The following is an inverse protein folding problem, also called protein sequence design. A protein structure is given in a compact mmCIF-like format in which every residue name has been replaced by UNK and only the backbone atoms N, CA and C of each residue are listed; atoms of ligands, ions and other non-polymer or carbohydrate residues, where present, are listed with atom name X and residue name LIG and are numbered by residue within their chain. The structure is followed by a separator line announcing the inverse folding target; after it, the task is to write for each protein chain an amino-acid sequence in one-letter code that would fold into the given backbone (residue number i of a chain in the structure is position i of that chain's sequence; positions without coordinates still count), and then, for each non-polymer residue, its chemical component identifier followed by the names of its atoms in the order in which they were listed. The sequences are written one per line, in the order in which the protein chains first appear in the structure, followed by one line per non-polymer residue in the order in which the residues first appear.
data_IF_857827898698
#
_entry.id   IF_857827898698
#
_cell.length_a   1.000
_cell.length_b   1.000
_cell.length_c   1.000
_cell.angle_alpha   90.00
_cell.angle_beta   90.00
_cell.angle_gamma   90.00
#
_symmetry.space_group_name_H-M   'P 1'
#
loop_
_entity.id
_entity.type
_entity.pdbx_description
1 polymer ?
#
# COMPACT_ATOMS: atom_id res chain seq x y z
N UNK A 1 27.21 67.34 -24.94
CA UNK A 1 27.83 67.71 -24.10
C UNK A 1 28.20 66.68 -23.01
N UNK A 2 29.34 65.83 -23.10
CA UNK A 2 30.74 65.97 -23.87
C UNK A 2 30.98 65.15 -23.17
N UNK A 3 32.51 64.66 -24.17
CA UNK A 3 32.87 63.59 -24.38
C UNK A 3 34.42 63.67 -22.54
N UNK A 4 35.09 62.75 -22.11
CA UNK A 4 36.37 62.45 -22.32
C UNK A 4 36.77 61.28 -21.62
N UNK A 5 37.56 60.73 -23.08
CA UNK A 5 38.29 59.59 -22.93
C UNK A 5 39.80 59.84 -22.26
N UNK A 6 40.22 58.64 -21.45
CA UNK A 6 41.90 58.82 -21.54
C UNK A 6 42.13 57.21 -21.37
N UNK A 7 42.79 57.37 -22.07
CA UNK A 7 43.58 55.86 -22.53
C UNK A 7 44.98 55.40 -21.82
N UNK A 8 45.09 54.30 -21.95
CA UNK A 8 46.36 53.47 -22.30
C UNK A 8 47.62 53.46 -20.97
N UNK A 9 48.33 52.25 -20.29
CA UNK A 9 49.59 51.96 -20.97
C UNK A 9 49.41 50.81 -19.77
N UNK A 10 50.01 49.69 -19.88
CA UNK A 10 50.73 48.82 -20.55
C UNK A 10 52.19 48.40 -19.56
N UNK A 11 52.31 47.43 -18.94
CA UNK A 11 53.50 46.85 -19.19
C UNK A 11 53.96 45.62 -18.41
N UNK A 12 54.67 44.63 -19.36
CA UNK A 12 55.65 43.48 -18.64
C UNK A 12 54.76 42.25 -18.22
N UNK A 13 54.62 41.53 -18.86
CA UNK A 13 55.03 39.96 -18.66
C UNK A 13 56.28 39.44 -17.62
N UNK A 14 56.52 38.52 -16.99
CA UNK A 14 57.73 37.91 -16.75
C UNK A 14 57.35 36.07 -16.43
N UNK A 15 57.50 35.70 -16.70
CA UNK A 15 57.36 34.11 -17.10
C UNK A 15 57.82 33.59 -14.86
N UNK A 16 56.76 33.08 -15.16
CA UNK A 16 56.59 31.97 -13.72
C UNK A 16 57.04 30.53 -14.09
N UNK A 17 57.99 29.97 -13.27
CA UNK A 17 58.81 28.91 -13.55
C UNK A 17 57.45 27.50 -13.36
N UNK A 18 57.78 26.48 -13.91
CA UNK A 18 56.64 25.71 -13.49
C UNK A 18 57.39 24.70 -11.60
N UNK A 19 56.45 24.89 -10.68
CA UNK A 19 56.61 24.18 -9.46
C UNK A 19 56.15 22.69 -9.50
N UNK A 20 57.11 21.82 -9.27
CA UNK A 20 56.78 20.38 -9.41
C UNK A 20 55.74 20.03 -8.75
N UNK A 21 54.86 18.92 -9.39
CA UNK A 21 54.34 17.69 -9.15
C UNK A 21 54.58 17.30 -7.59
N UNK A 22 53.83 17.66 -6.78
CA UNK A 22 53.74 16.23 -5.65
C UNK A 22 52.45 15.66 -5.45
N UNK A 23 52.61 14.71 -5.51
CA UNK A 23 51.63 13.77 -5.92
C UNK A 23 50.73 14.26 -4.82
N UNK A 24 49.35 14.05 -5.60
CA UNK A 24 47.52 14.39 -4.77
C UNK A 24 47.68 12.40 -4.73
N UNK A 25 48.25 12.25 -3.42
CA UNK A 25 47.90 10.90 -3.19
C UNK A 25 45.97 11.07 -3.19
N UNK A 26 45.37 10.23 -3.77
CA UNK A 26 43.81 10.78 -3.45
C UNK A 26 43.80 9.77 -2.35
N UNK A 27 43.13 9.90 -1.22
CA UNK A 27 42.41 9.59 0.05
C UNK A 27 41.31 8.97 -0.80
N UNK A 28 41.29 8.16 -0.82
CA UNK A 28 39.61 7.62 -1.32
C UNK A 28 39.61 6.68 0.61
N UNK A 29 39.30 8.02 0.69
CA UNK A 29 38.03 7.57 2.33
C UNK A 29 36.91 6.87 1.86
N UNK A 30 37.22 5.82 1.46
CA UNK A 30 35.51 5.12 2.01
C UNK A 30 34.89 5.56 2.63
N UNK A 31 33.90 6.53 2.97
CA UNK A 31 33.35 6.41 3.74
C UNK A 31 32.42 5.05 4.30
N UNK A 32 32.63 4.66 5.22
CA UNK A 32 32.47 3.32 5.74
C UNK A 32 30.52 3.45 5.76
N UNK A 33 30.00 2.62 4.61
CA UNK A 33 28.89 3.06 4.46
C UNK A 33 28.13 1.94 6.00
N UNK A 34 27.07 3.26 6.28
CA UNK A 34 26.34 2.86 6.94
C UNK A 34 25.55 1.53 7.81
N UNK A 35 25.91 0.20 8.71
CA UNK A 35 25.15 -0.68 8.48
C UNK A 35 23.56 -0.85 8.15
N UNK A 36 22.84 -1.52 7.65
CA UNK A 36 21.48 -1.63 7.62
C UNK A 36 20.89 -1.29 8.87
N UNK A 37 19.60 -1.08 9.06
CA UNK A 37 18.65 -1.06 10.05
C UNK A 37 17.74 -1.77 10.20
N UNK A 38 16.94 -2.21 10.56
CA UNK A 38 15.02 -2.71 10.24
C UNK A 38 14.44 -2.92 11.81
N UNK A 39 13.26 -2.91 12.18
CA UNK A 39 12.68 -3.20 13.01
C UNK A 39 12.65 -4.98 13.17
N UNK A 40 12.79 -5.49 14.42
CA UNK A 40 13.36 -6.36 14.33
C UNK A 40 12.56 -6.49 15.52
N UNK A 41 12.02 -8.21 15.47
CA UNK A 41 11.20 -8.99 16.36
C UNK A 41 11.61 -10.36 16.81
N UNK A 42 11.87 -10.85 17.78
CA UNK A 42 12.36 -12.17 17.94
C UNK A 42 11.36 -13.06 19.03
N UNK A 43 10.28 -12.47 18.92
CA UNK A 43 9.00 -13.76 19.65
C UNK A 43 8.08 -12.47 18.92
N UNK A 44 6.96 -13.26 19.22
CA UNK A 44 5.72 -12.43 18.90
C UNK A 44 4.44 -11.64 19.84
N UNK A 45 4.21 -11.07 19.52
CA UNK A 45 3.60 -10.13 21.08
C UNK A 45 3.11 -8.50 20.34
N UNK A 46 3.02 -7.99 21.57
CA UNK A 46 2.32 -6.49 21.15
C UNK A 46 3.79 -5.71 20.62
N UNK A 47 3.29 -5.20 19.07
CA UNK A 47 4.53 -4.37 18.75
C UNK A 47 4.91 -3.33 19.36
N UNK A 48 4.93 -3.24 20.00
CA UNK A 48 4.85 -1.83 21.27
C UNK A 48 6.49 -2.26 22.29
N UNK A 49 6.03 -3.42 22.29
CA UNK A 49 7.05 -4.33 23.04
C UNK A 49 8.00 -5.63 22.55
N UNK A 50 7.67 -6.18 21.82
CA UNK A 50 8.38 -6.67 21.14
C UNK A 50 9.57 -6.26 19.46
N UNK A 51 9.06 -5.33 18.88
CA UNK A 51 10.01 -4.75 18.31
C UNK A 51 10.81 -3.63 18.22
N UNK A 52 12.06 -3.70 18.09
CA UNK A 52 13.48 -2.76 18.08
C UNK A 52 13.82 -2.87 17.06
N UNK A 53 14.25 -1.27 16.80
CA UNK A 53 15.10 -0.56 15.56
C UNK A 53 16.79 -1.15 16.04
N UNK A 54 17.32 -2.70 15.28
CA UNK A 54 18.33 -3.00 15.49
C UNK A 54 18.97 -2.62 14.03
N UNK A 55 20.61 -2.87 14.28
CA UNK A 55 21.54 -3.39 13.09
C UNK A 55 21.42 -4.61 12.64
N UNK A 56 21.13 -4.69 11.24
CA UNK A 56 21.10 -6.24 11.00
C UNK A 56 22.09 -6.35 9.48
N UNK A 57 22.74 -7.71 9.39
CA UNK A 57 23.49 -8.22 8.51
C UNK A 57 22.76 -7.96 7.32
N UNK A 58 23.59 -7.52 5.93
CA UNK A 58 23.18 -8.08 4.75
C UNK A 58 23.28 -9.36 4.30
N UNK A 59 22.71 -10.18 3.75
CA UNK A 59 23.29 -11.28 2.99
C UNK A 59 24.04 -10.89 1.81
N UNK A 60 24.85 -12.13 1.65
CA UNK A 60 25.82 -12.04 0.66
C UNK A 60 24.97 -12.00 -0.82
N UNK A 61 25.29 -11.05 -1.88
CA UNK A 61 24.66 -10.54 -2.93
C UNK A 61 23.82 -11.96 -3.39
N UNK A 62 24.75 -12.86 -4.10
CA UNK A 62 24.49 -13.58 -4.64
C UNK A 62 24.48 -13.61 -6.17
N UNK A 63 24.38 -14.89 -6.99
CA UNK A 63 24.55 -14.67 -8.58
C UNK A 63 22.73 -13.81 -9.01
N UNK A 64 22.14 -14.39 -8.04
CA UNK A 64 20.56 -14.32 -8.36
C UNK A 64 19.89 -13.36 -7.18
N UNK A 65 20.67 -12.83 -6.59
CA UNK A 65 20.14 -11.22 -5.37
C UNK A 65 20.03 -10.22 -5.83
N UNK A 66 19.02 -9.41 -5.78
CA UNK A 66 18.72 -8.01 -5.60
C UNK A 66 19.28 -7.26 -4.12
N UNK A 67 20.10 -6.51 -4.53
CA UNK A 67 20.77 -5.67 -3.01
C UNK A 67 19.34 -4.30 -3.29
N UNK A 68 18.49 -3.78 -2.74
CA UNK A 68 17.71 -3.10 -2.47
C UNK A 68 17.51 -2.25 -1.36
N UNK A 69 17.70 -0.49 -1.71
CA UNK A 69 17.74 0.35 -0.66
C UNK A 69 16.05 0.36 -0.69
N UNK A 70 15.70 0.20 0.49
CA UNK A 70 14.22 0.68 1.00
C UNK A 70 14.15 2.16 0.63
N UNK A 71 13.30 2.23 0.73
CA UNK A 71 12.34 4.36 0.69
C UNK A 71 10.95 4.45 1.85
N UNK A 72 10.30 3.86 1.20
CA UNK A 72 9.07 3.75 2.13
C UNK A 72 8.08 2.33 2.48
N UNK A 73 7.91 2.54 3.68
CA UNK A 73 6.41 1.26 3.83
C UNK A 73 5.57 1.47 4.75
N UNK A 74 4.47 1.32 4.45
CA UNK A 74 3.54 1.24 5.31
C UNK A 74 3.06 0.52 6.33
N UNK A 75 2.42 1.35 7.37
CA UNK A 75 1.81 0.00 8.45
C UNK A 75 0.12 -0.53 8.12
N UNK A 76 0.23 -1.70 7.90
CA UNK A 76 -0.98 -2.21 7.74
C UNK A 76 -1.57 -3.40 9.04
N UNK A 77 -2.48 -3.46 9.12
CA UNK A 77 -3.46 -4.23 9.97
C UNK A 77 -2.86 -5.71 10.02
N UNK A 78 -2.53 -6.20 8.92
CA UNK A 78 -1.69 -7.58 8.75
C UNK A 78 -0.38 -7.35 9.26
N UNK A 79 0.58 -6.60 8.95
CA UNK A 79 1.76 -6.60 9.60
C UNK A 79 1.69 -6.39 11.04
N UNK A 80 0.53 -6.04 11.62
CA UNK A 80 0.79 -5.88 13.34
C UNK A 80 -0.06 -7.36 13.77
N UNK A 81 -0.79 -8.05 13.63
CA UNK A 81 -1.58 -9.40 13.86
C UNK A 81 -0.74 -10.02 13.01
N UNK A 82 0.17 -9.84 12.20
CA UNK A 82 1.61 -10.97 12.09
C UNK A 82 2.56 -11.03 13.10
N UNK A 83 3.07 -9.67 13.70
CA UNK A 83 3.74 -9.44 14.57
C UNK A 83 3.25 -10.00 16.13
N UNK A 84 1.69 -10.02 16.29
CA UNK A 84 1.02 -10.09 17.82
C UNK A 84 0.92 -12.18 17.33
N UNK A 85 1.39 -12.63 15.81
CA UNK A 85 1.44 -14.00 15.96
C UNK A 85 -0.33 -14.67 15.73
N UNK A 86 -1.06 -13.72 15.20
CA UNK A 86 -2.33 -14.30 15.16
C UNK A 86 -2.90 -14.14 13.39
N UNK A 87 -1.75 -14.07 12.91
CA UNK A 87 -2.00 -13.95 11.08
C UNK A 87 -1.68 -14.96 10.45
N UNK A 88 -2.12 -16.03 9.45
CA UNK A 88 -2.25 -17.23 8.98
C UNK A 88 -0.85 -17.34 8.39
N UNK A 89 0.08 -16.55 8.26
CA UNK A 89 1.03 -16.69 7.71
C UNK A 89 2.17 -16.05 8.58
N UNK A 90 3.03 -16.92 9.14
CA UNK A 90 4.23 -16.22 9.58
C UNK A 90 5.19 -16.21 9.34
N UNK A 91 6.44 -15.46 9.80
CA UNK A 91 8.02 -15.54 9.33
C UNK A 91 8.11 -16.49 10.46
N UNK A 92 9.56 -16.67 9.80
CA UNK A 92 10.64 -17.65 11.33
C UNK A 92 10.96 -16.43 11.84
N UNK A 93 11.11 -16.66 13.39
CA UNK A 93 11.69 -16.03 14.21
C UNK A 93 13.68 -15.71 14.37
N UNK A 94 14.43 -14.96 14.28
CA UNK A 94 14.10 -13.56 14.61
C UNK A 94 13.87 -12.96 13.09
N UNK A 95 12.43 -11.75 13.31
CA UNK A 95 12.07 -11.46 11.44
C UNK A 95 12.07 -10.09 11.96
N UNK A 96 12.29 -9.30 10.14
CA UNK A 96 11.83 -7.89 10.02
C UNK A 96 10.48 -7.48 9.58
N UNK A 97 9.98 -6.70 10.52
CA UNK A 97 8.48 -6.60 10.28
C UNK A 97 8.00 -5.97 8.40
N UNK A 98 6.89 -5.51 8.48
CA UNK A 98 6.53 -4.85 6.98
C UNK A 98 6.30 -6.13 5.81
N UNK A 99 4.84 -5.86 5.22
CA UNK A 99 4.33 -6.91 4.15
C UNK A 99 4.77 -6.15 2.51
N UNK A 100 5.13 -4.60 2.87
CA UNK A 100 4.51 -3.99 1.61
C UNK A 100 5.36 -2.59 1.60
N UNK A 101 5.73 -1.83 0.49
CA UNK A 101 7.07 -0.56 0.61
C UNK A 101 7.47 -0.97 -0.68
N UNK A 102 8.25 0.24 -0.73
CA UNK A 102 8.87 0.90 -2.04
C UNK A 102 9.81 0.80 -1.82
N UNK A 103 11.45 -0.19 -2.99
CA UNK A 103 12.86 0.49 -2.71
C UNK A 103 13.21 0.48 -4.02
N UNK A 104 14.68 1.03 -4.21
CA UNK A 104 15.33 1.25 -5.39
C UNK A 104 16.89 0.05 -5.26
N UNK A 105 16.38 -0.63 -6.44
CA UNK A 105 17.53 -1.79 -6.77
C UNK A 105 18.83 -0.98 -6.70
N UNK A 106 20.20 -1.12 -5.69
CA UNK A 106 21.29 -0.64 -5.93
C UNK A 106 22.32 -1.57 -6.60
N UNK A 107 22.33 -2.32 -6.46
CA UNK A 107 23.00 -3.97 -7.19
C UNK A 107 22.75 -4.81 -7.63
N UNK A 108 22.77 -5.73 -8.27
CA UNK A 108 22.07 -6.91 -8.74
C UNK A 108 23.29 -8.03 -9.19
N UNK A 109 22.80 -9.22 -8.74
CA UNK A 109 23.94 -10.39 -9.37
C UNK A 109 23.97 -10.65 -10.63
N UNK A 110 24.98 -11.58 -11.18
CA UNK A 110 25.21 -11.50 -12.17
C UNK A 110 24.09 -12.17 -13.15
N UNK A 111 23.32 -13.11 -12.15
CA UNK A 111 21.97 -13.76 -13.12
C UNK A 111 20.77 -13.50 -13.45
N UNK A 112 21.26 -12.08 -12.72
CA UNK A 112 19.45 -10.99 -12.28
C UNK A 112 19.22 -10.34 -13.83
N UNK A 113 18.20 -10.35 -14.45
CA UNK A 113 17.90 -10.59 -16.07
C UNK A 113 16.95 -8.89 -16.04
N UNK A 114 16.12 -9.44 -14.83
CA UNK A 114 14.87 -8.38 -15.15
C UNK A 114 14.67 -7.16 -14.54
N UNK A 115 16.02 -7.00 -13.59
CA UNK A 115 16.32 -5.87 -12.58
C UNK A 115 17.29 -5.20 -12.41
N UNK A 116 17.54 -3.57 -12.70
CA UNK A 116 19.06 -3.18 -12.56
C UNK A 116 18.88 -1.95 -11.71
N UNK A 117 20.04 -1.75 -11.84
CA UNK A 117 20.32 -0.13 -10.31
C UNK A 117 19.48 0.65 -11.13
N UNK A 118 18.85 1.37 -10.34
CA UNK A 118 18.13 2.34 -10.28
C UNK A 118 16.46 1.96 -10.65
N UNK A 119 16.13 0.69 -10.94
CA UNK A 119 15.15 0.61 -11.10
C UNK A 119 14.28 0.65 -9.56
N UNK A 120 12.94 1.24 -9.85
CA UNK A 120 11.72 0.97 -8.72
C UNK A 120 11.17 -0.45 -7.98
N UNK A 121 11.07 -1.04 -6.81
CA UNK A 121 10.65 -2.49 -7.10
C UNK A 121 9.79 -2.31 -5.80
N UNK A 122 8.66 -3.03 -5.59
CA UNK A 122 8.21 -3.44 -4.77
C UNK A 122 8.05 -4.54 -4.80
N UNK A 123 7.74 -5.39 -3.38
CA UNK A 123 7.30 -6.62 -2.74
C UNK A 123 6.20 -7.51 -3.87
N UNK A 124 6.76 -9.04 -4.08
CA UNK A 124 5.20 -9.88 -5.60
C UNK A 124 4.90 -10.22 -4.48
N UNK A 125 5.49 -10.76 -3.04
CA UNK A 125 4.73 -11.45 -2.28
C UNK A 125 4.66 -10.89 -0.72
N UNK A 126 3.80 -11.59 0.48
CA UNK A 126 4.15 -11.01 1.60
C UNK A 126 5.21 -11.30 2.46
N UNK A 127 5.71 -11.05 3.79
CA UNK A 127 6.85 -11.77 4.84
C UNK A 127 8.19 -11.14 4.41
N UNK A 128 8.77 -9.98 3.05
CA UNK A 128 9.63 -10.10 2.95
C UNK A 128 10.31 -9.23 4.02
N UNK A 129 9.95 -8.62 4.60
CA UNK A 129 10.40 -7.41 6.10
C UNK A 129 10.57 -6.58 5.39
N UNK A 130 9.49 -5.62 5.00
CA UNK A 130 10.05 -4.07 4.67
C UNK A 130 10.46 -3.07 5.21
N UNK A 131 10.21 -3.01 6.76
CA UNK A 131 10.46 -1.81 7.79
C UNK A 131 12.16 -2.09 8.05
N UNK A 132 12.93 -1.80 7.11
CA UNK A 132 14.33 -1.54 7.28
C UNK A 132 15.30 -1.01 5.84
N UNK A 133 16.13 -0.12 6.10
CA UNK A 133 16.81 0.76 5.29
C UNK A 133 17.37 -0.29 3.63
N UNK A 134 17.45 -1.30 3.86
CA UNK A 134 18.31 -2.26 2.76
C UNK A 134 18.02 -3.90 2.78
N UNK A 135 18.14 -4.85 2.29
CA UNK A 135 17.75 -5.37 2.31
C UNK A 135 18.08 -6.48 0.89
N UNK A 136 19.07 -7.71 0.70
CA UNK A 136 19.11 -8.60 -0.43
C UNK A 136 17.99 -9.36 -0.84
N UNK A 137 17.19 -9.19 -1.64
CA UNK A 137 16.04 -9.97 -2.31
C UNK A 137 16.24 -11.14 -3.52
N UNK A 138 15.52 -12.13 -3.57
CA UNK A 138 15.52 -12.83 -4.80
C UNK A 138 15.29 -12.20 -5.44
N UNK A 139 15.17 -11.95 -6.81
CA UNK A 139 14.80 -11.74 -8.58
C UNK A 139 13.20 -11.76 -8.31
N UNK A 140 12.82 -12.75 -8.73
CA UNK A 140 11.22 -13.51 -8.26
C UNK A 140 10.60 -13.38 -6.93
N UNK A 141 11.10 -12.30 -5.81
CA UNK A 141 10.17 -12.00 -5.07
C UNK A 141 10.07 -10.13 -5.20
N UNK A 142 10.17 -10.07 -6.30
CA UNK A 142 10.05 -8.34 -6.49
C UNK A 142 9.52 -8.24 -7.88
N UNK A 143 8.74 -7.13 -7.72
CA UNK A 143 8.15 -6.27 -8.88
C UNK A 143 8.48 -4.86 -9.32
N UNK A 144 8.93 -4.71 -10.51
CA UNK A 144 9.27 -3.77 -10.78
C UNK A 144 8.35 -3.00 -11.18
N UNK A 145 8.58 -1.01 -10.80
CA UNK A 145 7.44 -0.89 -11.18
C UNK A 145 7.93 0.76 -11.56
N UNK A 146 6.70 2.10 -12.84
CA UNK A 146 7.13 2.72 -13.39
C UNK A 146 7.93 3.59 -12.30
N UNK A 147 9.01 4.67 -12.56
CA UNK A 147 9.31 5.33 -11.46
C UNK A 147 8.37 6.84 -11.69
N UNK A 148 7.85 6.90 -12.62
CA UNK A 148 6.26 8.12 -12.49
C UNK A 148 5.63 8.23 -11.71
N UNK A 149 5.63 6.78 -10.73
CA UNK A 149 4.44 6.77 -9.51
C UNK A 149 4.56 7.61 -8.54
N UNK A 150 3.59 8.28 -8.07
CA UNK A 150 4.58 8.98 -7.02
C UNK A 150 4.33 7.83 -5.68
N UNK A 151 6.07 8.72 -4.86
CA UNK A 151 6.39 7.64 -3.92
C UNK A 151 5.02 6.76 -2.67
N UNK A 152 4.21 7.21 -2.09
CA UNK A 152 2.93 7.21 -1.48
C UNK A 152 2.26 6.40 -2.03
N UNK A 153 1.78 6.54 -3.51
CA UNK A 153 1.31 5.37 -4.33
C UNK A 153 1.98 4.12 -4.58
N UNK A 154 3.44 4.09 -4.56
CA UNK A 154 3.98 3.11 -5.47
C UNK A 154 4.04 2.39 -3.80
N UNK A 155 4.76 3.25 -2.54
CA UNK A 155 4.40 2.01 -1.14
C UNK A 155 3.41 1.50 -0.93
N UNK A 156 2.20 2.13 -1.45
CA UNK A 156 0.85 1.05 -0.80
C UNK A 156 0.08 0.73 -2.05
N UNK A 157 0.96 0.22 -3.35
CA UNK A 157 0.36 -0.32 -4.30
C UNK A 157 0.02 -1.83 -4.28
N UNK A 158 0.62 -2.62 -3.47
CA UNK A 158 0.64 -4.04 -3.71
C UNK A 158 -0.26 -4.70 -2.47
N UNK A 159 -0.76 -4.15 -1.92
CA UNK A 159 -2.00 -4.73 -0.96
C UNK A 159 -3.21 -4.19 -1.00
N UNK A 160 -3.62 -2.62 -0.81
CA UNK A 160 -5.08 -2.39 -0.71
C UNK A 160 -5.33 -2.08 -2.13
N UNK A 161 -4.44 -1.45 -2.90
CA UNK A 161 -5.13 -1.49 -4.46
C UNK A 161 -5.19 -2.64 -4.82
N UNK A 162 -4.38 -3.77 -5.10
CA UNK A 162 -4.57 -4.92 -5.65
C UNK A 162 -5.76 -5.74 -5.06
N UNK A 163 -5.85 -5.43 -3.52
CA UNK A 163 -7.33 -6.27 -3.30
C UNK A 163 -8.49 -5.73 -3.48
N UNK A 164 -8.63 -4.39 -3.38
CA UNK A 164 -9.54 -3.99 -4.13
C UNK A 164 -9.88 -4.14 -5.81
N UNK A 165 -8.94 -3.99 -6.43
CA UNK A 165 -8.86 -4.63 -8.11
C UNK A 165 -9.40 -5.56 -8.42
N UNK A 166 -8.96 -7.07 -7.65
CA UNK A 166 -9.38 -8.09 -7.46
C UNK A 166 -10.70 -8.34 -6.95
N UNK A 167 -10.85 -7.96 -6.18
CA UNK A 167 -12.38 -7.83 -5.71
C UNK A 167 -13.02 -7.56 -6.35
N UNK A 168 -13.28 -6.30 -6.46
CA UNK A 168 -13.79 -5.49 -8.44
C UNK A 168 -13.80 -6.44 -9.47
N UNK A 169 -13.22 -7.60 -9.42
CA UNK A 169 -12.85 -8.15 -10.70
C UNK A 169 -13.03 -9.63 -10.68
N UNK A 170 -13.09 -10.46 -9.76
CA UNK A 170 -13.11 -11.94 -9.84
C UNK A 170 -14.26 -12.33 -9.33
N UNK A 171 -15.10 -11.72 -8.58
CA UNK A 171 -16.41 -12.34 -7.81
C UNK A 171 -17.94 -12.29 -8.50
N UNK A 172 -18.05 -11.02 -9.26
CA UNK A 172 -19.04 -10.63 -10.09
C UNK A 172 -18.60 -9.96 -11.30
N UNK A 173 -19.47 -10.44 -12.22
CA UNK A 173 -19.31 -9.53 -13.61
C UNK A 173 -19.80 -8.01 -13.76
N UNK A 174 -19.39 -7.20 -13.10
CA UNK A 174 -19.91 -5.91 -12.71
C UNK A 174 -19.63 -5.11 -14.74
N UNK A 175 -20.91 -4.48 -14.44
CA UNK A 175 -21.31 -3.58 -15.79
C UNK A 175 -20.98 -1.86 -15.11
N UNK A 176 -20.82 -0.89 -15.92
CA UNK A 176 -20.91 0.22 -16.17
C UNK A 176 -22.21 0.44 -15.63
N UNK A 177 -22.66 1.28 -14.59
CA UNK A 177 -24.12 1.11 -13.49
C UNK A 177 -24.41 0.57 -12.56
N UNK A 178 -23.94 -0.72 -12.39
CA UNK A 178 -24.59 -1.60 -11.19
C UNK A 178 -23.37 -1.20 -10.07
N UNK A 179 -23.67 -1.58 -9.19
CA UNK A 179 -23.53 -1.36 -7.78
C UNK A 179 -22.82 -2.11 -6.56
N UNK A 180 -21.72 -1.99 -6.14
CA UNK A 180 -21.29 -2.69 -5.16
C UNK A 180 -21.68 -1.62 -3.53
N UNK A 181 -21.50 -2.34 -2.49
CA UNK A 181 -21.49 -2.10 -0.97
C UNK A 181 -20.71 -2.52 -0.44
N UNK A 182 -19.88 -2.15 0.10
CA UNK A 182 -18.74 -2.00 1.18
C UNK A 182 -18.86 -1.14 2.80
N UNK A 183 -18.23 -2.33 3.85
CA UNK A 183 -18.29 -1.52 4.89
C UNK A 183 -16.54 -1.28 4.94
N UNK A 184 -16.36 -1.04 6.34
CA UNK A 184 -14.63 0.25 6.49
C UNK A 184 -14.30 1.34 4.94
N UNK A 185 -15.52 1.67 4.17
CA UNK A 185 -14.92 2.29 3.35
C UNK A 185 -13.72 3.49 3.00
N UNK A 186 -13.81 3.65 4.19
CA UNK A 186 -12.37 4.63 4.74
C UNK A 186 -11.55 4.13 5.11
N UNK A 187 -11.31 2.92 4.75
CA UNK A 187 -10.08 2.13 5.16
C UNK A 187 -9.27 2.41 3.73
N UNK A 188 -8.00 2.02 3.52
CA UNK A 188 -7.21 1.82 2.31
C UNK A 188 -7.76 0.81 1.26
N UNK A 189 -8.04 -0.22 1.42
CA UNK A 189 -8.87 -0.81 1.03
C UNK A 189 -9.97 -0.15 -0.08
N UNK A 190 -10.65 0.49 1.23
CA UNK A 190 -11.93 1.01 1.13
C UNK A 190 -12.04 2.18 -0.45
N UNK A 191 -11.19 3.11 0.23
CA UNK A 191 -11.05 4.12 -0.89
C UNK A 191 -10.41 3.46 -2.18
N UNK A 192 -9.38 2.76 -2.04
CA UNK A 192 -9.06 2.37 -3.39
C UNK A 192 -10.20 1.57 -4.31
N UNK A 193 -11.24 0.88 -3.71
CA UNK A 193 -12.77 0.70 -3.74
C UNK A 193 -13.31 1.72 -4.66
N UNK A 194 -13.59 2.72 -3.99
CA UNK A 194 -14.11 4.11 -4.29
C UNK A 194 -13.88 4.46 -5.93
N UNK A 195 -12.40 4.17 -6.27
CA UNK A 195 -11.52 5.31 -6.94
C UNK A 195 -11.52 4.17 -8.33
N UNK A 196 -11.52 2.72 -7.75
CA UNK A 196 -11.32 2.00 -8.86
C UNK A 196 -12.52 1.31 -9.56
N UNK A 197 -13.81 1.39 -8.48
CA UNK A 197 -15.00 1.38 -9.04
C UNK A 197 -15.20 2.62 -9.94
N UNK A 198 -15.26 4.10 -9.73
CA UNK A 198 -15.30 5.29 -10.35
C UNK A 198 -14.78 5.00 -11.39
N UNK A 199 -13.45 5.23 -11.75
CA UNK A 199 -12.81 4.73 -13.32
C UNK A 199 -13.43 3.63 -13.84
N UNK A 200 -14.36 2.62 -13.54
CA UNK A 200 -15.08 1.38 -14.53
C UNK A 200 -16.30 2.18 -14.33
N UNK A 201 -16.96 2.95 -14.07
CA UNK A 201 -18.15 3.66 -14.03
C UNK A 201 -19.15 2.97 -12.95
N UNK A 202 -18.83 2.06 -11.93
CA UNK A 202 -19.45 1.31 -11.10
C UNK A 202 -20.17 2.23 -9.89
N UNK A 203 -21.30 1.73 -9.68
CA UNK A 203 -21.62 2.95 -8.24
C UNK A 203 -21.53 2.22 -7.01
N UNK A 204 -21.25 2.87 -6.31
CA UNK A 204 -20.44 2.67 -4.81
C UNK A 204 -21.22 2.78 -3.60
N UNK A 205 -21.65 1.62 -2.49
CA UNK A 205 -22.33 2.17 -1.67
C UNK A 205 -21.40 1.84 -0.16
N UNK A 206 -21.19 3.24 0.53
CA UNK A 206 -19.66 3.18 1.49
C UNK A 206 -20.14 3.36 2.58
N UNK A 207 -20.31 2.57 3.22
CA UNK A 207 -20.97 2.23 5.02
C UNK A 207 -19.56 2.18 5.81
N UNK A 208 -20.01 3.73 6.28
CA UNK A 208 -18.53 3.74 7.79
C UNK A 208 -19.49 4.02 9.30
N UNK A 209 -18.60 3.89 9.90
CA UNK A 209 -18.81 4.42 11.28
C UNK A 209 -19.27 5.75 11.46
N UNK A 210 -20.12 5.85 12.30
CA UNK A 210 -20.74 7.32 13.10
C UNK A 210 -19.38 7.50 13.71
N UNK A 211 -18.92 8.76 13.73
CA UNK A 211 -17.47 9.86 14.23
C UNK A 211 -18.21 10.81 14.59
N UNK A 212 -17.31 11.77 15.46
CA UNK A 212 -17.11 13.03 15.22
C UNK A 212 -16.35 13.08 13.84
N UNK A 213 -16.59 14.47 13.44
CA UNK A 213 -16.35 14.71 12.02
C UNK A 213 -16.87 14.24 10.33
N UNK A 214 -17.57 13.51 10.52
CA UNK A 214 -18.00 12.99 9.80
C UNK A 214 -18.56 13.43 8.36
N UNK A 215 -18.58 14.40 8.34
CA UNK A 215 -19.23 15.40 7.29
C UNK A 215 -17.91 15.10 6.79
N UNK A 216 -16.69 15.37 7.03
CA UNK A 216 -15.10 15.63 7.10
C UNK A 216 -14.84 14.67 6.09
N UNK A 217 -15.28 13.67 6.49
CA UNK A 217 -14.84 11.85 6.29
C UNK A 217 -16.24 12.47 4.96
N UNK A 218 -17.14 12.01 4.55
CA UNK A 218 -17.99 12.29 3.93
C UNK A 218 -17.51 12.91 2.87
N UNK A 219 -17.26 14.15 2.72
CA UNK A 219 -16.33 14.91 1.75
C UNK A 219 -15.39 14.40 0.91
N UNK A 220 -14.72 13.98 2.10
CA UNK A 220 -13.20 13.28 1.53
C UNK A 220 -13.84 11.92 0.43
N UNK A 221 -14.59 11.01 0.89
CA UNK A 221 -14.71 9.43 0.00
C UNK A 221 -15.85 10.16 -0.76
N UNK A 222 -16.45 11.21 -1.36
CA UNK A 222 -17.13 12.00 -2.12
C UNK A 222 -16.31 12.24 -3.46
N UNK A 223 -15.06 13.04 -2.93
CA UNK A 223 -13.70 13.73 -3.48
C UNK A 223 -13.01 12.89 -3.98
N UNK A 224 -13.29 11.38 -3.89
CA UNK A 224 -12.23 10.29 -4.15
C UNK A 224 -13.35 9.19 -5.59
N UNK A 225 -14.66 9.99 -5.28
CA UNK A 225 -15.42 9.29 -6.62
C UNK A 225 -16.46 8.12 -5.80
N UNK A 226 -16.80 8.33 -4.52
CA UNK A 226 -18.24 7.58 -3.55
C UNK A 226 -19.47 8.20 -4.06
N UNK A 227 -20.25 7.42 -4.53
CA UNK A 227 -21.64 8.26 -5.18
C UNK A 227 -22.11 8.03 -3.65
N UNK A 228 -22.54 6.98 -2.58
CA UNK A 228 -23.26 7.03 -1.41
C UNK A 228 -22.34 6.96 -0.65
N UNK A 229 -22.13 7.45 0.63
CA UNK A 229 -21.77 7.31 1.77
C UNK A 229 -23.00 7.89 2.82
N UNK A 230 -22.90 5.88 3.62
CA UNK A 230 -24.00 6.24 4.78
C UNK A 230 -23.28 5.53 5.82
N UNK A 231 -24.13 5.92 7.32
CA UNK A 231 -23.79 5.33 8.57
C UNK A 231 -24.30 3.63 8.71
N UNK A 232 -23.88 2.71 9.48
CA UNK A 232 -23.93 1.41 9.44
C UNK A 232 -25.58 1.94 10.30
N UNK A 233 -25.82 2.57 11.21
CA UNK A 233 -27.13 3.22 11.50
C UNK A 233 -28.49 3.50 10.49
N UNK A 234 -27.72 4.33 9.59
CA UNK A 234 -28.62 4.60 8.24
C UNK A 234 -28.69 3.29 7.27
N UNK A 235 -28.11 2.58 7.26
CA UNK A 235 -28.32 1.16 6.45
C UNK A 235 -29.81 0.42 6.90
N UNK A 236 -29.83 1.03 8.46
CA UNK A 236 -31.08 -0.12 9.29
C UNK A 236 -32.01 0.85 9.35
N UNK A 237 -32.17 1.89 9.17
CA UNK A 237 -33.20 2.66 8.78
C UNK A 237 -33.77 2.79 7.48
N UNK A 238 -35.35 2.58 7.40
CA UNK A 238 -36.49 2.27 6.47
C UNK A 238 -36.38 3.32 5.05
N UNK A 239 -35.56 4.46 5.79
CA UNK A 239 -35.68 5.38 4.21
C UNK A 239 -34.09 5.35 3.69
N UNK A 240 -33.02 3.58 3.85
CA UNK A 240 -32.42 3.63 3.04
C UNK A 240 -33.32 2.67 1.74
N UNK A 241 -34.39 2.65 1.90
CA UNK A 241 -35.34 1.76 0.55
C UNK A 241 -35.12 3.06 -0.44
N UNK A 242 -35.38 4.56 -0.12
CA UNK A 242 -35.12 5.87 -0.96
C UNK A 242 -34.05 5.42 -2.06
N UNK A 243 -33.09 4.87 -0.97
CA UNK A 243 -31.34 5.09 -2.05
C UNK A 243 -31.31 4.20 -3.02
N UNK A 244 -32.43 2.76 -2.38
CA UNK A 244 -32.28 1.70 -3.79
C UNK A 244 -33.65 1.57 -4.68
N UNK A 245 -34.27 2.96 -4.71
CA UNK A 245 -34.79 3.09 -5.61
C UNK A 245 -34.10 3.94 -6.68
N UNK A 246 -32.83 4.70 -6.41
CA UNK A 246 -32.43 5.64 -7.29
C UNK A 246 -30.92 4.96 -8.09
N UNK A 247 -30.53 3.48 -7.03
CA UNK A 247 -29.38 2.91 -7.61
C UNK A 247 -30.14 1.38 -7.69
N UNK A 248 -29.21 0.85 -8.78
CA UNK A 248 -29.56 -0.88 -8.67
C UNK A 248 -29.40 -1.41 -7.53
N UNK A 249 -29.33 -2.67 -6.46
CA UNK A 249 -29.41 -2.85 -5.73
C UNK A 249 -27.87 -3.92 -5.33
N UNK A 250 -26.91 -3.81 -5.06
CA UNK A 250 -25.82 -4.19 -4.92
C UNK A 250 -25.92 -5.60 -5.51
N UNK A 251 -25.17 -6.09 -6.77
CA UNK A 251 -24.57 -7.48 -6.82
C UNK A 251 -23.22 -7.94 -5.70
N UNK A 252 -22.20 -6.97 -6.08
CA UNK A 252 -21.39 -7.31 -4.81
C UNK A 252 -21.15 -6.61 -3.48
N UNK A 253 -20.94 -7.32 -2.37
CA UNK A 253 -20.72 -6.86 -0.76
C UNK A 253 -19.25 -7.11 -0.31
N UNK A 254 -18.68 -5.80 0.13
CA UNK A 254 -17.20 -6.18 0.27
C UNK A 254 -16.78 -6.25 1.90
N UNK A 255 -16.58 -7.11 2.58
CA UNK A 255 -16.96 -7.12 4.15
C UNK A 255 -15.12 -6.79 4.72
N UNK A 256 -14.76 -5.62 5.49
CA UNK A 256 -13.78 -6.22 6.01
C UNK A 256 -13.40 -5.55 7.34
N UNK A 257 -15.22 -5.85 8.00
CA UNK A 257 -15.35 -6.12 9.30
C UNK A 257 -15.66 -7.07 10.24
N UNK A 258 -17.00 -7.91 9.50
CA UNK A 258 -17.37 -8.70 10.04
C UNK A 258 -18.20 -8.33 11.34
N UNK A 259 -19.01 -9.00 11.72
CA UNK A 259 -19.91 -9.44 12.97
C UNK A 259 -21.44 -8.16 12.21
N UNK A 260 -22.12 -7.82 12.90
CA UNK A 260 -23.22 -7.16 12.66
C UNK A 260 -23.23 -6.30 11.02
N UNK A 261 -21.80 -5.61 11.12
CA UNK A 261 -22.01 -4.88 10.23
C UNK A 261 -21.71 -5.78 8.80
N UNK A 262 -21.18 -6.83 8.68
CA UNK A 262 -21.37 -8.01 7.69
C UNK A 262 -22.50 -8.19 7.17
N UNK A 263 -23.36 -8.64 8.65
CA UNK A 263 -24.79 -8.79 8.24
C UNK A 263 -25.72 -7.94 7.57
N UNK A 264 -25.36 -6.18 8.25
CA UNK A 264 -26.42 -5.78 7.26
C UNK A 264 -25.82 -5.66 5.59
N UNK A 265 -24.84 -5.50 5.40
CA UNK A 265 -24.03 -6.30 4.44
C UNK A 265 -25.58 -7.17 3.07
N UNK A 266 -25.38 -8.11 3.82
CA UNK A 266 -25.52 -9.08 3.16
C UNK A 266 -27.62 -8.88 2.88
N UNK A 267 -28.05 -7.84 3.90
CA UNK A 267 -29.50 -7.61 3.89
C UNK A 267 -29.61 -6.80 2.69
N UNK A 268 -28.63 -6.20 2.19
CA UNK A 268 -28.83 -5.28 1.05
C UNK A 268 -28.15 -5.52 -0.57
N UNK A 269 -27.62 -7.06 -0.34
CA UNK A 269 -27.59 -7.62 -1.79
C UNK A 269 -28.81 -8.03 -2.17
N UNK A 270 -28.47 -7.87 -3.55
CA UNK A 270 -29.59 -8.88 -5.03
C UNK A 270 -29.83 -9.80 -4.75
N UNK A 271 -31.09 -10.66 -5.14
CA UNK A 271 -31.04 -12.29 -5.62
C UNK A 271 -29.63 -12.13 -5.90
N UNK A 272 -28.75 -13.52 -5.48
CA UNK A 272 -27.46 -14.19 -6.11
C UNK A 272 -26.60 -13.36 -5.94
N UNK A 273 -26.50 -12.44 -5.56
CA UNK A 273 -25.35 -11.67 -5.52
C UNK A 273 -24.36 -12.04 -3.96
N UNK A 274 -22.80 -11.64 -4.40
CA UNK A 274 -22.09 -12.14 -3.53
C UNK A 274 -21.52 -11.24 -2.23
N UNK A 275 -21.40 -11.79 -0.88
CA UNK A 275 -20.12 -11.36 -0.34
C UNK A 275 -19.16 -11.76 -0.17
N UNK A 276 -17.93 -10.80 -0.29
CA UNK A 276 -16.30 -11.29 -0.73
C UNK A 276 -16.08 -10.65 1.15
N UNK A 277 -15.47 -11.42 2.08
CA UNK A 277 -14.85 -11.29 3.36
C UNK A 277 -13.50 -11.07 2.97
N UNK A 278 -12.74 -10.10 3.04
CA UNK A 278 -11.44 -9.84 2.85
C UNK A 278 -10.44 -9.42 4.64
N UNK A 279 -11.50 -9.12 5.87
CA UNK A 279 -11.16 -8.59 6.99
C UNK A 279 -11.91 -9.21 7.47
N UNK A 280 -11.60 -8.69 9.14
CA UNK A 280 -12.37 -9.42 10.35
C UNK A 280 -12.22 -8.47 11.04
N UNK A 281 -12.14 -6.97 11.21
CA UNK A 281 -11.43 -5.67 12.10
C UNK A 281 -12.15 -5.81 12.91
N UNK A 282 -13.74 -6.20 13.69
CA UNK A 282 -14.78 -6.34 14.59
C UNK A 282 -13.95 -7.46 15.56
N UNK A 283 -13.45 -8.67 14.68
CA UNK A 283 -13.29 -9.52 15.48
C UNK A 283 -14.39 -10.44 16.03
N UNK A 284 -15.12 -10.42 15.14
CA UNK A 284 -16.94 -10.92 15.31
C UNK A 284 -17.28 -11.80 14.64
N UNK A 285 -17.71 -12.85 14.74
CA UNK A 285 -18.27 -13.97 13.75
C UNK A 285 -19.15 -13.44 12.48
N UNK A 286 -19.22 -13.84 11.00
CA UNK A 286 -20.23 -13.06 10.46
C UNK A 286 -21.71 -14.23 10.55
N UNK A 287 -22.73 -13.49 10.63
CA UNK A 287 -24.08 -14.08 10.99
C UNK A 287 -24.78 -13.98 9.44
N UNK A 288 -25.46 -14.62 8.89
CA UNK A 288 -25.83 -15.03 7.82
C UNK A 288 -27.18 -14.85 7.81
N UNK A 289 -28.18 -14.12 7.91
CA UNK A 289 -29.77 -14.67 7.59
C UNK A 289 -29.94 -15.67 7.24
N UNK A 290 -30.94 -16.79 7.37
CA UNK A 290 -31.37 -17.59 6.58
C UNK A 290 -32.04 -17.23 5.34
N UNK A 291 -33.08 -16.27 5.61
CA UNK A 291 -33.62 -15.86 4.76
C UNK A 291 -32.58 -15.26 3.28
N UNK A 292 -31.53 -14.60 3.94
CA UNK A 292 -31.04 -14.58 2.73
C UNK A 292 -29.84 -15.58 2.19
N UNK A 293 -29.90 -16.75 2.66
CA UNK A 293 -29.09 -18.22 1.96
C UNK A 293 -30.85 -18.36 1.44
N UNK A 294 -31.97 -18.18 1.61
CA UNK A 294 -32.96 -19.40 1.11
C UNK A 294 -33.72 -18.26 -0.12
N UNK A 295 -33.77 -17.05 0.64
CA UNK A 295 -34.76 -16.34 -0.46
C UNK A 295 -33.91 -15.45 -1.43
N UNK A 296 -32.84 -15.24 -1.10
CA UNK A 296 -31.91 -13.94 -1.95
C UNK A 296 -30.67 -15.15 -2.53
N UNK A 297 -30.03 -16.55 -2.53
CA UNK A 297 -29.25 -17.04 -2.78
C UNK A 297 -27.75 -16.42 -2.67
N UNK A 298 -27.77 -15.77 -1.89
CA UNK A 298 -26.68 -15.15 -1.90
C UNK A 298 -25.36 -15.96 -1.52
N UNK A 299 -24.17 -15.58 -1.68
CA UNK A 299 -22.97 -16.60 -1.79
C UNK A 299 -22.37 -15.83 -0.78
N UNK A 300 -21.12 -16.51 -0.13
CA UNK A 300 -20.25 -16.05 1.06
C UNK A 300 -19.25 -16.63 0.27
N UNK A 301 -18.20 -15.48 0.21
CA UNK A 301 -16.92 -16.27 -0.29
C UNK A 301 -16.07 -15.53 0.85
N UNK A 302 -14.49 -15.65 0.68
CA UNK A 302 -13.10 -15.31 1.55
C UNK A 302 -11.86 -14.64 0.44
N UNK A 303 -11.69 -13.64 0.66
CA UNK A 303 -10.40 -13.19 0.15
C UNK A 303 -9.20 -12.89 0.67
N UNK A 304 -8.15 -13.20 -0.15
CA UNK A 304 -7.03 -13.08 0.53
C UNK A 304 -5.76 -12.46 -0.21
N UNK A 305 -5.26 -11.49 -0.32
CA UNK A 305 -4.46 -11.11 -1.52
C UNK A 305 -3.18 -11.94 -1.41
N UNK A 306 -2.52 -12.31 -0.77
CA UNK A 306 -1.23 -13.00 -0.44
C UNK A 306 -1.33 -14.59 -0.90
N UNK A 307 -2.97 -15.32 -0.73
CA UNK A 307 -3.11 -16.31 -1.27
C UNK A 307 -3.45 -16.31 -2.67
N UNK A 308 -4.26 -15.19 -3.11
CA UNK A 308 -4.40 -14.98 -4.68
C UNK A 308 -3.32 -15.29 -5.38
N UNK A 309 -2.00 -14.50 -4.89
CA UNK A 309 -0.99 -13.99 -5.46
C UNK A 309 0.34 -15.68 -5.64
N UNK A 310 -0.09 -16.14 -4.83
CA UNK A 310 0.20 -18.09 -4.45
C UNK A 310 -0.17 -18.67 -5.62
N UNK A 311 -1.71 -18.63 -5.78
CA UNK A 311 -2.35 -19.38 -6.68
C UNK A 311 -1.86 -18.83 -8.44
N UNK A 312 -1.61 -18.01 -8.28
CA UNK A 312 -1.18 -17.08 -9.58
C UNK A 312 0.39 -16.92 -10.05
N UNK A 313 1.16 -17.43 -8.86
CA UNK A 313 2.57 -17.64 -8.84
C UNK A 313 2.92 -18.11 -10.32
N UNK A 314 2.59 -19.05 -11.38
CA UNK A 314 2.96 -19.57 -12.34
C UNK A 314 2.30 -18.38 -13.51
N UNK A 315 1.76 -17.60 -13.16
CA UNK A 315 1.13 -16.53 -14.01
C UNK A 315 1.30 -15.75 -13.76
N UNK A 316 2.89 -14.82 -13.72
CA UNK A 316 3.42 -13.99 -13.69
C UNK A 316 2.90 -12.91 -14.48
N UNK A 317 2.26 -12.83 -15.57
CA UNK A 317 1.69 -12.09 -16.82
C UNK A 317 0.43 -11.22 -15.82
N UNK A 318 -0.47 -12.00 -15.26
CA UNK A 318 -1.47 -11.77 -14.28
C UNK A 318 -1.39 -10.72 -13.25
N UNK A 319 -0.18 -10.73 -12.37
CA UNK A 319 0.00 -10.07 -11.55
C UNK A 319 0.51 -8.62 -11.86
N UNK A 320 1.29 -8.43 -13.00
CA UNK A 320 2.06 -7.91 -13.59
C UNK A 320 0.95 -7.17 -14.46
N UNK A 321 0.04 -7.78 -15.12
CA UNK A 321 -1.01 -6.67 -15.88
C UNK A 321 -1.72 -5.93 -14.64
N UNK A 322 -2.40 -6.73 -13.73
CA UNK A 322 -3.42 -6.12 -12.65
C UNK A 322 -1.90 -4.43 -11.71
N UNK A 323 -0.98 -4.79 -11.91
CA UNK A 323 0.60 -3.40 -11.50
C UNK A 323 0.02 -2.53 -12.31
N UNK A 324 0.39 -2.99 -13.16
CA UNK A 324 0.25 -2.09 -15.23
C UNK A 324 -1.21 -1.33 -15.00
N UNK A 325 -2.33 -1.67 -14.27
CA UNK A 325 -3.66 -1.60 -14.70
C UNK A 325 -3.60 0.12 -13.62
N UNK A 326 -3.05 -0.90 -12.21
CA UNK A 326 -3.47 0.31 -11.54
C UNK A 326 -2.33 1.51 -11.18
N UNK A 327 -1.26 1.26 -12.09
CA UNK A 327 -0.13 2.18 -12.18
C UNK A 327 -0.50 3.09 -13.28
N UNK A 328 -1.90 2.84 -14.15
CA UNK A 328 -2.17 3.57 -15.41
C UNK A 328 -3.29 4.63 -14.80
N UNK A 329 -3.93 3.83 -13.55
CA UNK A 329 -5.16 4.56 -13.48
C UNK A 329 -4.44 5.74 -12.08
N UNK A 330 -3.36 5.49 -11.72
CA UNK A 330 -2.75 6.53 -11.14
C UNK A 330 -2.21 7.83 -11.54
N UNK A 331 -1.33 7.30 -12.80
CA UNK A 331 -1.10 8.01 -14.02
C UNK A 331 -2.38 9.08 -14.50
N UNK A 332 -3.41 8.75 -14.86
CA UNK A 332 -4.69 9.30 -15.09
C UNK A 332 -5.52 9.96 -13.93
N UNK A 333 -4.57 9.81 -12.61
CA UNK A 333 -5.20 10.47 -11.72
C UNK A 333 -6.64 10.32 -10.87
N UNK A 334 -7.00 8.87 -11.48
CA UNK A 334 -8.03 8.04 -11.25
C UNK A 334 -8.11 6.93 -9.84
N UNK A 335 -6.61 6.92 -9.47
CA UNK A 335 -6.15 6.47 -8.35
C UNK A 335 -4.98 7.27 -7.88
N UNK A 336 -5.60 7.68 -6.17
CA UNK A 336 -4.45 7.98 -5.45
C UNK A 336 -3.88 7.15 -4.08
N UNK A 337 -2.92 6.93 -3.53
CA UNK A 337 -2.77 7.20 -2.18
C UNK A 337 -3.72 7.46 -1.22
N UNK A 338 -4.53 6.68 -0.31
CA UNK A 338 -5.19 7.43 0.79
C UNK A 338 -4.48 8.38 1.62
N UNK A 339 -5.02 8.94 2.30
CA UNK A 339 -4.40 9.55 2.96
C UNK A 339 -3.09 9.80 3.86
N UNK A 340 -1.84 10.10 3.71
CA UNK A 340 -0.63 9.68 4.58
C UNK A 340 0.06 10.10 5.08
N UNK A 341 0.77 9.82 6.69
CA UNK A 341 1.84 10.28 7.36
C UNK A 341 2.88 9.72 6.98
N UNK A 342 3.96 10.51 6.54
CA UNK A 342 5.40 10.05 6.48
C UNK A 342 6.05 10.60 8.11
N UNK A 343 6.47 8.90 8.66
CA UNK A 343 7.36 9.57 9.74
C UNK A 343 8.55 8.92 9.47
N UNK A 344 9.92 9.19 9.76
CA UNK A 344 10.99 8.50 9.48
C UNK A 344 11.36 7.52 10.48
N UNK A 345 11.82 5.84 10.16
CA UNK A 345 11.63 5.01 10.47
C UNK A 345 12.21 4.84 12.17
N UNK A 346 13.47 5.85 12.79
CA UNK A 346 13.58 5.84 13.77
C UNK A 346 12.51 6.53 15.12
N UNK A 347 11.45 6.59 14.50
CA UNK A 347 10.40 7.02 15.30
C UNK A 347 9.00 6.22 14.73
N UNK A 348 9.68 5.10 14.55
CA UNK A 348 8.40 3.72 14.30
C UNK A 348 7.42 3.75 15.43
N UNK A 349 7.90 4.34 16.60
CA UNK A 349 6.72 4.18 17.80
C UNK A 349 5.76 4.59 17.54
N UNK A 350 6.10 6.01 17.14
CA UNK A 350 5.13 6.58 17.42
C UNK A 350 3.83 6.36 15.60
N UNK A 351 4.59 6.07 15.01
CA UNK A 351 3.74 5.50 13.88
C UNK A 351 2.90 3.96 14.38
N UNK A 352 3.21 3.46 15.07
CA UNK A 352 2.53 2.51 15.20
C UNK A 352 1.30 2.55 16.86
N UNK A 353 2.28 3.58 17.62
CA UNK A 353 0.86 3.77 18.01
C UNK A 353 -0.18 4.74 17.65
N UNK A 354 0.21 5.48 16.79
CA UNK A 354 -0.87 6.11 15.60
C UNK A 354 -1.92 5.06 15.09
N UNK A 355 -1.27 3.93 14.23
CA UNK A 355 -1.66 2.78 13.32
C UNK A 355 -2.52 2.65 13.89
N UNK A 356 -3.28 2.29 15.53
CA UNK A 356 -3.50 1.47 16.41
C UNK A 356 -4.49 2.24 17.22
N UNK A 357 -4.91 3.58 16.99
CA UNK A 357 -6.01 4.57 17.66
C UNK A 357 -7.00 4.11 16.94
N UNK A 358 -8.21 4.37 17.32
CA UNK A 358 -9.67 4.35 16.87
C UNK A 358 -9.47 5.48 16.26
N UNK A 359 -10.25 5.13 14.67
CA UNK A 359 -10.65 6.53 14.07
C UNK A 359 -9.53 6.82 13.15
N UNK A 360 -8.57 6.93 12.98
CA UNK A 360 -7.39 7.05 12.03
C UNK A 360 -8.16 7.29 11.06
N UNK A 361 -7.79 8.02 10.59
CA UNK A 361 -8.11 8.89 8.79
C UNK A 361 -6.81 9.07 7.98
N UNK A 362 -5.09 8.71 8.64
CA UNK A 362 -3.96 8.83 8.05
C UNK A 362 -3.22 7.33 7.85
N UNK A 363 -3.04 6.82 6.71
CA UNK A 363 -2.11 5.63 6.98
C UNK A 363 -0.55 6.58 7.35
N UNK A 364 -0.26 5.29 8.20
CA UNK A 364 1.05 6.10 8.82
C UNK A 364 2.17 5.15 7.72
N UNK A 365 3.57 5.73 6.81
CA UNK A 365 4.36 5.16 6.51
C UNK A 365 5.81 5.69 6.83
N UNK A 366 6.39 4.19 7.21
CA UNK A 366 7.63 4.25 7.37
C UNK A 366 8.73 4.85 6.58
N UNK A 367 9.74 6.30 6.60
CA UNK A 367 10.60 6.27 5.51
C UNK A 367 11.80 5.77 6.28
N UNK A 368 13.05 5.30 5.44
CA UNK A 368 14.02 4.82 5.30
C UNK A 368 15.22 5.94 5.41
#
# INVERSE_FOLDING_TARGET
MGLTTVAARGSCARPLRPLLSAGLRALSASAARARPRGLVYEQHGEPAQVLNLKEIDLAELGDSGVNVKMIAAPINPSDINMIQGTYATLPDLPAVGGNEGVGQVIEAGSRVTSLKPGDLVIPADAGLGTWRTEAIFGEETLLKIPPDIPLTCAATLSVNPCTAYRMLSDFEVLKPGDSAIQNAANSGVGQAVIQIAAAKGFKTINVVRDRPNLQELVDRLKSLGADHVVTEEMLRKPEVKELFKKIPRPILALNGVGGKSATELLRHLQHKGTMVTYGGMSKQPITAPVSALIFKDVKLRGFWMTQWKRDNAQNKEKLRGMIEDLCDLIRKGQLTAPACQEVPLINYQAALESSMKPYVSAKQILVM
#
